data_IF_671422742962
#
_entry.id   IF_671422742962
#
_cell.length_a   1.000
_cell.length_b   1.000
_cell.length_c   1.000
_cell.angle_alpha   90.00
_cell.angle_beta   90.00
_cell.angle_gamma   90.00
#
_symmetry.space_group_name_H-M   'P 1'
#
loop_
_entity.id
_entity.type
_entity.pdbx_description
1 polymer ?
#
# COMPACT_ATOMS: atom_id res chain seq x y z
N UNK A 1 -9.67 5.91 -6.65
CA UNK A 1 -9.96 4.39 -5.77
C UNK A 1 -10.72 4.07 -6.82
N UNK A 2 -10.39 2.59 -6.94
CA UNK A 2 -11.52 2.10 -8.18
C UNK A 2 -12.31 1.08 -6.98
N UNK A 3 -13.45 0.88 -7.68
CA UNK A 3 -13.96 0.12 -6.65
C UNK A 3 -13.41 -1.61 -7.00
N UNK A 4 -12.19 -1.39 -6.74
CA UNK A 4 -11.83 -3.28 -6.53
C UNK A 4 -11.21 -3.14 -5.53
N UNK A 5 -10.81 -1.97 -4.90
CA UNK A 5 -9.84 -2.22 -3.15
C UNK A 5 -11.17 -2.04 -2.45
N UNK A 6 -10.99 -2.41 -1.39
CA UNK A 6 -11.78 -2.22 0.14
C UNK A 6 -10.67 -1.91 1.28
N UNK A 7 -11.02 -1.07 1.98
CA UNK A 7 -10.77 -0.79 3.59
C UNK A 7 -11.59 -1.50 4.26
N UNK A 8 -10.87 -2.12 5.18
CA UNK A 8 -11.37 -3.02 6.18
C UNK A 8 -12.12 -2.12 7.51
N UNK A 9 -13.27 -1.61 7.95
CA UNK A 9 -13.61 -1.18 8.67
C UNK A 9 -12.85 -1.16 10.46
N UNK A 10 -12.31 -2.63 10.61
CA UNK A 10 -11.46 -2.21 12.17
C UNK A 10 -9.82 -1.69 11.60
N UNK A 11 -9.74 -0.66 12.71
CA UNK A 11 -8.44 -0.22 13.36
C UNK A 11 -7.19 -1.04 13.72
N UNK A 12 -6.53 -1.29 12.62
CA UNK A 12 -5.52 -1.85 13.50
C UNK A 12 -4.34 -1.13 14.06
N UNK A 13 -3.47 -2.10 15.30
CA UNK A 13 -2.15 -1.24 15.69
C UNK A 13 -0.92 -2.17 15.24
N UNK A 14 0.14 -1.59 14.75
CA UNK A 14 1.05 -2.03 14.73
C UNK A 14 2.25 -2.47 16.01
N UNK A 15 1.98 -3.66 16.60
CA UNK A 15 2.65 -4.06 17.45
C UNK A 15 4.12 -4.35 17.24
N UNK A 16 4.45 -4.26 16.02
CA UNK A 16 6.14 -5.09 15.62
C UNK A 16 6.51 -4.47 13.94
N UNK A 17 7.82 -4.67 13.76
CA UNK A 17 8.02 -4.54 12.13
C UNK A 17 8.05 -3.12 12.10
N UNK A 18 8.34 -2.86 10.49
CA UNK A 18 7.66 -1.49 9.75
C UNK A 18 7.11 -0.74 9.81
N UNK A 19 5.75 -1.18 10.91
CA UNK A 19 4.80 -0.78 11.01
C UNK A 19 4.69 -0.62 12.91
N UNK A 20 5.21 -0.63 13.43
CA UNK A 20 5.67 -0.68 14.60
C UNK A 20 5.38 0.85 14.97
N UNK A 21 4.04 1.03 16.18
CA UNK A 21 3.51 2.34 16.75
C UNK A 21 2.63 3.11 15.73
N UNK A 22 2.04 2.22 14.30
CA UNK A 22 1.13 3.26 13.51
C UNK A 22 -0.22 2.55 13.93
N UNK A 23 -1.36 3.17 13.55
CA UNK A 23 -2.61 2.52 13.45
C UNK A 23 -2.96 3.01 12.11
N UNK A 24 -3.81 1.76 11.70
CA UNK A 24 -3.84 1.22 10.20
C UNK A 24 -4.95 0.83 9.97
N UNK A 25 -5.57 0.73 8.41
CA UNK A 25 -6.65 -0.19 8.43
C UNK A 25 -6.46 -0.80 7.06
N UNK A 26 -6.45 -2.04 7.09
CA UNK A 26 -5.78 -3.05 5.71
C UNK A 26 -6.57 -3.27 4.49
N UNK A 27 -5.88 -2.82 3.26
CA UNK A 27 -6.76 -3.11 2.24
C UNK A 27 -6.32 -4.44 1.70
N UNK A 28 -7.79 -4.51 0.63
CA UNK A 28 -8.41 -5.79 0.32
C UNK A 28 -8.72 -5.77 -1.43
N UNK A 29 -8.19 -6.84 -1.52
CA UNK A 29 -8.87 -6.68 -3.32
C UNK A 29 -10.17 -7.35 -3.01
N UNK A 30 -11.65 -6.52 -3.39
CA UNK A 30 -12.81 -7.00 -3.48
C UNK A 30 -13.12 -8.30 -4.07
N UNK A 31 -12.52 -8.67 -5.10
CA UNK A 31 -13.18 -9.55 -5.80
C UNK A 31 -12.48 -11.32 -5.21
N UNK A 32 -11.06 -10.96 -4.68
CA UNK A 32 -10.70 -12.52 -4.02
C UNK A 32 -10.18 -12.15 -2.74
N UNK A 33 -9.89 -11.14 -2.41
CA UNK A 33 -10.11 -10.85 -0.66
C UNK A 33 -8.87 -10.80 -0.35
N UNK A 34 -7.96 -10.69 -1.12
CA UNK A 34 -6.18 -10.86 -1.19
C UNK A 34 -5.68 -9.79 -0.25
N UNK A 35 -5.14 -9.19 0.67
CA UNK A 35 -4.54 -8.33 1.39
C UNK A 35 -3.37 -7.77 0.36
N UNK A 36 -4.17 -6.40 -0.20
CA UNK A 36 -2.88 -5.46 -1.08
C UNK A 36 -2.10 -4.43 -0.54
N UNK A 37 -2.21 -4.52 0.77
CA UNK A 37 -1.64 -3.14 1.44
C UNK A 37 -2.21 -2.16 2.84
N UNK A 38 -1.91 -1.56 3.06
CA UNK A 38 -2.79 -0.64 4.17
C UNK A 38 -2.75 0.78 3.72
N UNK A 39 -3.83 1.67 4.76
CA UNK A 39 -3.52 3.41 5.11
C UNK A 39 -3.02 3.35 6.36
N UNK A 40 -2.36 4.00 6.69
CA UNK A 40 -2.09 4.99 7.83
C UNK A 40 -3.02 5.60 8.34
N UNK A 41 -3.21 5.92 9.67
CA UNK A 41 -4.37 7.10 10.00
C UNK A 41 -3.48 7.62 11.03
N UNK A 42 -2.60 6.89 11.96
CA UNK A 42 -1.91 7.72 12.78
C UNK A 42 -0.14 6.66 12.62
N UNK A 43 1.25 7.63 12.37
CA UNK A 43 2.21 6.55 12.60
C UNK A 43 2.91 7.78 13.09
N UNK A 44 4.36 7.49 13.52
CA UNK A 44 5.71 7.69 14.21
C UNK A 44 6.02 9.18 13.21
N UNK A 45 6.83 10.47 13.51
CA UNK A 45 7.36 11.32 12.38
C UNK A 45 7.74 10.73 10.95
N UNK A 46 8.54 9.47 11.27
CA UNK A 46 9.06 9.12 10.46
C UNK A 46 8.97 8.51 9.29
N UNK A 47 6.90 7.93 9.81
CA UNK A 47 5.82 7.83 8.61
C UNK A 47 5.00 8.49 8.46
N UNK A 48 4.70 9.81 9.07
CA UNK A 48 3.89 10.62 8.69
C UNK A 48 3.25 11.18 7.76
N UNK A 49 4.04 11.08 6.79
CA UNK A 49 3.83 11.34 5.09
C UNK A 49 3.26 10.38 4.45
N UNK A 50 3.25 8.87 5.15
CA UNK A 50 2.51 8.22 4.57
C UNK A 50 0.92 8.40 4.65
N UNK A 51 0.89 8.88 6.00
CA UNK A 51 -1.00 9.06 6.15
C UNK A 51 -1.86 9.16 5.38
N UNK A 52 -2.78 8.92 5.04
CA UNK A 52 -4.19 8.80 4.04
C UNK A 52 -3.74 8.47 2.62
N UNK A 53 -2.36 7.79 2.60
CA UNK A 53 -1.87 7.27 1.39
C UNK A 53 -2.25 5.98 1.24
N UNK A 54 -2.74 5.00 -0.03
CA UNK A 54 -2.97 3.98 -0.34
C UNK A 54 -1.57 3.08 -0.80
N UNK A 55 -0.86 2.60 0.79
CA UNK A 55 0.35 1.75 0.52
C UNK A 55 0.03 0.61 0.11
N UNK A 56 0.68 0.04 -0.97
CA UNK A 56 0.63 -1.30 -1.67
C UNK A 56 2.02 -2.15 -1.15
N UNK A 57 1.78 -3.70 -0.74
CA UNK A 57 2.94 -4.69 -0.43
C UNK A 57 3.18 -5.02 -1.89
N UNK A 58 4.53 -4.44 -2.72
CA UNK A 58 5.29 -5.54 -3.74
C UNK A 58 4.80 -6.47 -4.48
N UNK A 59 4.77 -7.30 -3.20
CA UNK A 59 4.47 -8.66 -3.50
C UNK A 59 3.22 -9.14 -3.54
N UNK A 60 1.54 -8.66 -4.10
CA UNK A 60 0.80 -8.32 -4.04
C UNK A 60 -0.02 -8.24 -4.90
N UNK A 61 0.72 -7.43 -5.62
CA UNK A 61 0.44 -6.39 -6.77
C UNK A 61 1.35 -6.88 -8.18
N UNK A 62 0.62 -7.03 -9.21
CA UNK A 62 1.80 -6.99 -10.75
C UNK A 62 1.31 -5.78 -11.41
N UNK A 63 2.44 -4.91 -12.36
CA UNK A 63 2.27 -3.92 -12.64
C UNK A 63 1.92 -4.18 -14.24
N UNK A 64 1.53 -3.44 -14.96
CA UNK A 64 1.49 -3.48 -16.51
C UNK A 64 2.26 -2.15 -17.10
N UNK A 65 3.44 -2.69 -17.65
CA UNK A 65 4.52 -1.93 -18.41
C UNK A 65 4.00 -1.53 -19.64
N UNK A 66 3.47 0.19 -19.31
CA UNK A 66 3.15 0.31 -21.31
C UNK A 66 3.78 0.34 -22.20
N UNK A 67 5.26 0.87 -21.40
CA UNK A 67 6.20 0.90 -23.17
C UNK A 67 6.76 -0.38 -23.34
N UNK A 68 6.83 -1.14 -23.00
CA UNK A 68 7.39 -2.59 -22.61
C UNK A 68 6.36 -3.84 -23.53
N UNK A 69 5.22 -3.20 -23.23
CA UNK A 69 3.92 -4.36 -23.35
C UNK A 69 4.17 -5.61 -22.56
N UNK A 70 4.49 -5.49 -21.15
CA UNK A 70 4.55 -6.49 -20.68
C UNK A 70 3.78 -6.89 -19.02
N UNK A 71 3.38 -7.83 -18.51
CA UNK A 71 3.02 -7.38 -16.99
C UNK A 71 4.18 -8.13 -16.33
N UNK A 72 4.25 -7.60 -14.94
CA UNK A 72 5.56 -8.26 -14.56
C UNK A 72 5.00 -7.99 -13.08
N UNK A 73 5.51 -8.75 -11.78
CA UNK A 73 5.75 -8.51 -10.28
C UNK A 73 6.25 -7.22 -9.76
N UNK A 74 5.33 -6.43 -9.30
CA UNK A 74 5.49 -4.97 -9.03
C UNK A 74 7.05 -5.50 -7.82
N UNK A 75 7.34 -6.75 -7.21
CA UNK A 75 8.63 -6.66 -5.92
C UNK A 75 9.79 -6.63 -7.70
N UNK A 76 9.71 -7.22 -8.69
CA UNK A 76 10.20 -6.69 -9.94
C UNK A 76 10.68 -5.32 -10.71
N UNK A 77 9.83 -4.78 -9.86
CA UNK A 77 9.87 -3.16 -10.67
C UNK A 77 10.41 -2.16 -9.68
N UNK A 78 11.75 -1.34 -10.10
CA UNK A 78 11.90 -0.14 -9.80
C UNK A 78 11.11 1.15 -9.72
N UNK A 79 10.55 1.12 -8.56
CA UNK A 79 9.93 2.44 -8.64
C UNK A 79 10.57 3.71 -8.00
N UNK A 80 11.08 4.66 -8.83
CA UNK A 80 11.83 5.65 -8.33
C UNK A 80 10.73 6.68 -7.02
N UNK A 81 11.34 6.43 -6.04
CA UNK A 81 10.82 7.52 -5.59
C UNK A 81 10.49 9.39 -5.84
N UNK A 82 9.38 8.93 -6.13
CA UNK A 82 9.09 10.49 -6.21
C UNK A 82 8.85 11.24 -4.90
N UNK A 83 9.38 12.27 -4.96
CA UNK A 83 9.45 13.10 -3.44
C UNK A 83 8.13 13.71 -4.29
N UNK A 84 7.01 13.96 -3.80
CA UNK A 84 5.88 14.77 -3.66
C UNK A 84 6.68 16.36 -3.76
N UNK A 85 6.87 17.03 -4.36
CA UNK A 85 7.52 18.68 -4.30
C UNK A 85 6.19 19.01 -3.59
N UNK A 86 7.03 19.80 -2.58
CA UNK A 86 5.70 20.88 -1.54
C UNK A 86 4.97 21.42 -2.76
#
# INVERSE_FOLDING_TARGET
VTNDVTWEDSLMVGLEGALLGCAYNILSCRSCGSILGFILYSAPGNLAYLRGFFCFFKDNIICYLLKKQIVIEASKVNFPAVTLKE
#
